data_IF_517774888209
#
_entry.id   IF_517774888209
#
_cell.length_a   1.000
_cell.length_b   1.000
_cell.length_c   1.000
_cell.angle_alpha   90.00
_cell.angle_beta   90.00
_cell.angle_gamma   90.00
#
_symmetry.space_group_name_H-M   'P 1'
#
loop_
_entity.id
_entity.type
_entity.pdbx_description
1 polymer ?
#
# COMPACT_ATOMS: atom_id res chain seq x y z
N UNK A 1 -13.08 -27.97 29.22
CA UNK A 1 -14.20 -28.67 28.17
C UNK A 1 -13.03 -28.81 27.04
N UNK A 2 -13.79 -30.54 27.16
CA UNK A 2 -12.87 -31.57 26.14
C UNK A 2 -13.41 -31.67 24.73
N UNK A 3 -12.87 -30.50 23.73
CA UNK A 3 -13.92 -30.36 22.34
C UNK A 3 -13.72 -31.57 21.73
N UNK A 4 -14.57 -32.07 20.62
CA UNK A 4 -14.10 -32.88 19.55
C UNK A 4 -13.09 -32.61 18.99
N UNK A 5 -12.17 -33.34 18.54
CA UNK A 5 -11.02 -33.12 17.85
C UNK A 5 -10.97 -32.89 16.05
N UNK A 6 -12.39 -33.84 15.87
CA UNK A 6 -12.86 -33.71 14.90
C UNK A 6 -14.19 -33.20 14.30
N UNK A 7 -14.54 -32.11 13.59
CA UNK A 7 -16.06 -32.06 13.45
C UNK A 7 -16.17 -32.08 12.42
N UNK A 8 -17.47 -33.31 12.04
CA UNK A 8 -18.26 -33.88 10.61
C UNK A 8 -18.99 -32.99 10.42
N UNK A 9 -19.53 -32.80 8.94
CA UNK A 9 -20.50 -32.14 8.37
C UNK A 9 -20.51 -32.22 7.29
N UNK A 10 -21.57 -32.81 6.25
CA UNK A 10 -21.67 -33.59 4.99
C UNK A 10 -20.81 -34.56 5.40
N UNK A 11 -19.96 -34.34 3.74
CA UNK A 11 -18.90 -35.29 3.52
C UNK A 11 -17.43 -35.03 3.57
N UNK A 12 -17.29 -33.66 5.00
CA UNK A 12 -16.39 -33.08 5.38
C UNK A 12 -16.00 -33.41 7.03
N UNK A 13 -14.49 -33.17 7.11
CA UNK A 13 -13.88 -33.10 8.56
C UNK A 13 -13.35 -31.99 8.90
N UNK A 14 -13.80 -31.27 9.36
CA UNK A 14 -12.73 -29.98 10.12
C UNK A 14 -11.90 -30.68 11.38
N UNK A 15 -10.72 -30.59 10.84
CA UNK A 15 -9.35 -31.17 12.13
C UNK A 15 -8.68 -30.03 12.71
N UNK A 16 -9.20 -30.07 13.96
CA UNK A 16 -8.61 -29.18 14.91
C UNK A 16 -7.31 -29.31 15.13
N UNK A 17 -6.76 -30.07 15.32
CA UNK A 17 -5.44 -31.05 15.82
C UNK A 17 -4.58 -30.16 14.17
N UNK A 18 -4.78 -30.28 13.02
CA UNK A 18 -4.21 -29.76 12.38
C UNK A 18 -4.29 -28.85 11.39
N UNK A 19 -5.67 -27.72 12.10
CA UNK A 19 -5.45 -26.66 11.60
C UNK A 19 -6.30 -26.79 10.45
N UNK A 20 -6.85 -27.66 9.62
CA UNK A 20 -7.16 -28.06 8.27
C UNK A 20 -8.53 -28.33 8.25
N UNK A 21 -9.14 -28.12 6.72
CA UNK A 21 -10.48 -29.10 6.57
C UNK A 21 -10.07 -30.11 5.64
N UNK A 22 -10.70 -31.15 5.70
CA UNK A 22 -10.17 -32.36 4.46
C UNK A 22 -11.81 -32.95 4.09
N UNK A 23 -11.98 -33.43 2.72
CA UNK A 23 -13.24 -33.81 2.56
C UNK A 23 -13.36 -35.35 2.58
N UNK A 24 -14.16 -36.02 1.57
CA UNK A 24 -14.46 -37.23 1.83
C UNK A 24 -13.62 -38.15 1.52
N UNK A 25 -12.77 -38.22 0.69
CA UNK A 25 -11.39 -38.76 0.53
C UNK A 25 -10.00 -38.33 1.40
N UNK A 26 -10.27 -37.68 2.25
CA UNK A 26 -9.31 -37.56 3.37
C UNK A 26 -8.06 -36.19 3.05
N UNK A 27 -8.52 -35.77 1.76
CA UNK A 27 -7.55 -34.79 1.34
C UNK A 27 -7.80 -32.98 1.43
N UNK A 28 -6.91 -32.84 1.93
CA UNK A 28 -7.21 -31.50 2.56
C UNK A 28 -7.42 -29.92 1.53
N UNK A 29 -8.58 -29.43 1.90
CA UNK A 29 -8.97 -27.82 1.19
C UNK A 29 -8.29 -26.71 1.91
N UNK A 30 -7.69 -26.08 1.25
CA UNK A 30 -6.92 -24.86 2.00
C UNK A 30 -8.04 -23.98 2.37
N UNK A 31 -7.87 -23.04 3.37
CA UNK A 31 -8.71 -22.03 3.70
C UNK A 31 -7.91 -20.97 3.94
N UNK A 32 -7.91 -19.84 4.19
CA UNK A 32 -6.84 -18.88 4.85
C UNK A 32 -7.19 -18.56 6.59
N UNK A 33 -6.13 -18.70 7.07
CA UNK A 33 -6.45 -18.64 8.43
C UNK A 33 -8.10 -17.92 9.43
N UNK A 34 -7.93 -17.00 8.77
CA UNK A 34 -9.59 -16.08 9.08
C UNK A 34 -10.78 -17.26 8.47
N UNK A 35 -10.69 -17.18 7.14
CA UNK A 35 -11.59 -18.56 6.72
C UNK A 35 -11.91 -19.83 7.68
N UNK A 36 -10.75 -20.26 8.37
CA UNK A 36 -10.60 -21.72 8.81
C UNK A 36 -11.21 -21.21 10.36
N UNK A 37 -10.91 -20.39 11.29
CA UNK A 37 -11.27 -19.85 12.19
C UNK A 37 -13.06 -19.55 12.40
N UNK A 38 -13.52 -18.81 10.99
CA UNK A 38 -15.22 -18.67 10.63
C UNK A 38 -15.76 -20.27 10.65
N UNK A 39 -15.16 -20.86 10.30
CA UNK A 39 -15.62 -22.03 9.94
C UNK A 39 -16.19 -22.95 11.05
N UNK A 40 -14.63 -23.01 12.00
CA UNK A 40 -14.21 -23.68 13.08
C UNK A 40 -15.59 -23.08 14.11
N UNK A 41 -15.62 -21.58 14.02
CA UNK A 41 -16.82 -21.35 14.90
C UNK A 41 -18.34 -21.54 14.43
N UNK A 42 -18.70 -21.66 12.94
CA UNK A 42 -19.66 -22.44 12.93
C UNK A 42 -19.88 -23.86 12.40
N UNK A 43 -19.06 -24.80 12.61
CA UNK A 43 -18.89 -26.20 12.71
C UNK A 43 -19.36 -26.75 14.64
N UNK A 44 -18.37 -25.76 15.16
CA UNK A 44 -18.67 -25.49 16.62
C UNK A 44 -19.94 -25.47 17.34
N UNK A 45 -20.89 -24.59 16.47
CA UNK A 45 -22.60 -24.29 16.38
C UNK A 45 -23.27 -24.67 15.20
N UNK A 46 -22.91 -25.88 15.04
CA UNK A 46 -23.72 -26.55 13.47
C UNK A 46 -25.27 -26.80 13.70
N UNK A 47 -25.71 -26.33 12.69
CA UNK A 47 -27.21 -26.41 12.96
C UNK A 47 -27.94 -25.32 13.63
N UNK A 48 -26.87 -23.98 14.08
CA UNK A 48 -27.68 -23.23 14.50
C UNK A 48 -27.24 -21.68 13.67
N UNK A 49 -28.13 -20.86 13.94
CA UNK A 49 -27.96 -19.47 13.35
C UNK A 49 -27.25 -18.88 14.02
N UNK A 50 -25.96 -18.15 13.23
CA UNK A 50 -25.06 -17.79 14.27
C UNK A 50 -24.92 -16.23 13.56
N UNK A 51 -25.16 -15.04 14.47
CA UNK A 51 -25.40 -13.69 13.66
C UNK A 51 -23.70 -13.30 13.37
N UNK A 52 -23.61 -11.88 12.40
CA UNK A 52 -22.64 -12.07 11.79
C UNK A 52 -21.82 -11.30 13.07
N UNK A 53 -22.54 -10.28 14.06
CA UNK A 53 -21.64 -9.48 14.84
C UNK A 53 -21.20 -11.06 16.22
N UNK A 54 -21.74 -12.24 16.03
CA UNK A 54 -20.96 -12.78 16.98
C UNK A 54 -20.16 -13.70 15.93
N UNK A 55 -19.88 -13.97 14.56
CA UNK A 55 -19.00 -14.58 13.93
C UNK A 55 -17.55 -13.37 13.72
N UNK A 56 -18.13 -12.24 13.67
CA UNK A 56 -17.38 -11.03 13.87
C UNK A 56 -16.04 -11.42 15.07
N UNK A 57 -17.24 -11.30 16.57
CA UNK A 57 -16.01 -11.19 18.16
C UNK A 57 -15.68 -12.36 18.28
N UNK A 58 -16.82 -13.59 17.54
CA UNK A 58 -15.47 -14.82 17.99
C UNK A 58 -14.12 -15.40 17.07
N UNK A 59 -13.87 -14.42 16.00
CA UNK A 59 -12.99 -14.49 15.10
C UNK A 59 -12.31 -13.35 14.92
N UNK A 60 -12.79 -12.15 15.72
CA UNK A 60 -11.87 -11.12 15.55
C UNK A 60 -12.22 -9.73 16.85
N UNK A 61 -11.83 -10.83 17.74
CA UNK A 61 -12.50 -10.21 19.37
C UNK A 61 -11.85 -8.55 20.13
N UNK A 62 -10.76 -8.12 19.06
CA UNK A 62 -9.82 -6.59 19.02
C UNK A 62 -9.80 -5.85 18.19
N UNK A 63 -10.93 -6.08 17.07
CA UNK A 63 -10.54 -5.72 15.69
C UNK A 63 -12.09 -5.43 15.01
N UNK A 64 -11.97 -4.03 14.82
CA UNK A 64 -13.48 -3.86 14.17
C UNK A 64 -13.40 -3.83 12.58
N UNK A 65 -13.92 -4.56 11.68
CA UNK A 65 -14.15 -5.41 10.54
C UNK A 65 -15.47 -5.08 9.67
N UNK A 66 -15.10 -5.13 8.49
CA UNK A 66 -16.08 -5.10 7.62
C UNK A 66 -16.57 -5.82 7.19
N UNK A 67 -18.18 -5.73 7.14
CA UNK A 67 -19.07 -6.26 6.50
C UNK A 67 -18.53 -7.20 5.57
N UNK A 68 -18.15 -7.12 4.59
CA UNK A 68 -16.99 -7.19 3.59
C UNK A 68 -16.53 -8.63 4.04
N UNK A 69 -15.53 -8.43 5.16
CA UNK A 69 -14.33 -9.17 5.94
C UNK A 69 -14.90 -10.86 5.89
N UNK A 70 -16.20 -10.85 6.41
CA UNK A 70 -17.07 -11.38 7.11
C UNK A 70 -17.55 -12.49 5.68
N UNK A 71 -18.03 -11.77 4.87
CA UNK A 71 -18.64 -12.41 3.60
C UNK A 71 -17.63 -12.80 2.49
N UNK A 72 -16.65 -12.61 2.56
CA UNK A 72 -15.13 -13.06 1.69
C UNK A 72 -14.93 -14.16 2.57
N UNK A 73 -14.87 -14.40 3.89
CA UNK A 73 -14.45 -15.41 4.71
C UNK A 73 -15.67 -16.52 4.35
N UNK A 74 -17.37 -16.56 4.03
CA UNK A 74 -18.26 -17.58 3.61
C UNK A 74 -17.75 -17.47 2.51
N UNK A 75 -17.14 -16.97 1.03
CA UNK A 75 -17.18 -16.91 -0.12
C UNK A 75 -15.96 -18.04 -0.34
N UNK A 76 -14.65 -18.04 0.80
CA UNK A 76 -13.93 -18.85 0.43
C UNK A 76 -14.20 -19.88 0.96
N UNK A 77 -14.88 -20.22 2.23
CA UNK A 77 -15.66 -21.48 2.95
C UNK A 77 -16.33 -22.07 1.89
N UNK A 78 -17.42 -21.78 0.87
CA UNK A 78 -18.36 -22.29 0.01
C UNK A 78 -17.36 -22.69 -0.89
N UNK A 79 -16.44 -22.12 -1.47
CA UNK A 79 -15.43 -22.85 -2.65
C UNK A 79 -14.55 -23.72 -2.35
N UNK A 80 -14.09 -23.97 -1.20
CA UNK A 80 -13.53 -25.06 -0.15
C UNK A 80 -14.47 -26.10 -0.39
N UNK A 81 -15.68 -25.97 0.05
CA UNK A 81 -16.47 -26.92 0.05
C UNK A 81 -17.29 -27.81 -0.79
N UNK A 82 -16.85 -26.84 -2.51
CA UNK A 82 -17.07 -27.23 -4.15
C UNK A 82 -18.75 -26.96 -4.07
N UNK A 83 -19.30 -27.59 -5.08
CA UNK A 83 -20.88 -27.73 -5.30
C UNK A 83 -21.31 -27.63 -4.32
N UNK A 84 -21.57 -28.16 -3.13
CA UNK A 84 -22.52 -28.55 -2.09
C UNK A 84 -21.89 -27.04 -1.46
N UNK A 85 -21.00 -26.32 -1.24
CA UNK A 85 -20.98 -25.21 -0.42
C UNK A 85 -22.00 -24.28 -0.27
N UNK A 86 -22.58 -23.91 -0.94
CA UNK A 86 -23.71 -22.82 -0.96
C UNK A 86 -24.78 -23.61 0.40
N UNK A 87 -25.20 -24.99 0.06
CA UNK A 87 -25.96 -25.69 0.32
C UNK A 87 -25.55 -26.32 2.09
N UNK A 88 -24.50 -26.12 2.16
CA UNK A 88 -23.87 -26.69 3.40
C UNK A 88 -23.69 -25.28 4.26
N UNK A 89 -23.35 -24.25 3.53
CA UNK A 89 -23.36 -22.77 4.20
C UNK A 89 -24.39 -22.11 3.80
N UNK A 90 -25.30 -21.75 4.72
CA UNK A 90 -26.09 -21.09 4.45
C UNK A 90 -26.28 -19.77 4.35
N UNK A 91 -26.52 -17.94 4.11
CA UNK A 91 -26.81 -17.51 4.06
C UNK A 91 -28.26 -17.37 5.09
N UNK A 92 -28.96 -16.63 5.93
CA UNK A 92 -30.00 -16.33 6.44
C UNK A 92 -30.14 -14.78 6.08
N UNK A 93 -30.45 -13.76 5.08
CA UNK A 93 -31.18 -12.84 4.89
C UNK A 93 -31.18 -12.01 6.29
N UNK A 94 -30.38 -11.01 6.51
CA UNK A 94 -30.65 -9.74 7.89
C UNK A 94 -30.24 -10.47 9.02
N UNK A 95 -29.98 -11.98 9.31
CA UNK A 95 -30.25 -12.60 10.31
C UNK A 95 -28.30 -13.44 10.64
N UNK A 96 -27.76 -13.52 9.65
CA UNK A 96 -26.84 -14.44 9.80
C UNK A 96 -26.42 -15.58 8.68
N UNK A 97 -25.20 -16.38 9.38
CA UNK A 97 -24.79 -17.57 8.95
C UNK A 97 -25.23 -19.15 9.23
N UNK A 98 -25.60 -20.16 8.66
CA UNK A 98 -26.19 -21.45 8.78
C UNK A 98 -25.35 -22.60 8.52
N UNK A 99 -24.37 -22.97 9.42
CA UNK A 99 -23.65 -24.32 8.75
C UNK A 99 -24.92 -25.36 9.15
N UNK A 100 -25.28 -26.05 8.33
CA UNK A 100 -26.21 -27.45 7.70
C UNK A 100 -25.29 -28.34 7.91
N UNK A 101 -25.20 -29.39 9.05
CA UNK A 101 -25.13 -31.21 8.95
C UNK A 101 -26.06 -31.65 8.10
N UNK A 102 -26.20 -32.50 7.58
CA UNK A 102 -26.90 -33.91 7.57
C UNK A 102 -27.85 -34.51 8.37
N UNK A 103 -28.70 -33.90 9.10
CA UNK A 103 -29.61 -35.02 9.63
C UNK A 103 -31.02 -34.71 8.95
N UNK A 104 -31.16 -35.88 8.22
CA UNK A 104 -32.73 -36.12 7.43
C UNK A 104 -33.82 -35.81 8.66
N UNK A 105 -34.54 -34.08 8.27
CA UNK A 105 -36.03 -34.37 8.64
C UNK A 105 -36.59 -33.22 8.40
N UNK A 106 -37.36 -33.59 7.29
CA UNK A 106 -38.31 -32.24 6.49
C UNK A 106 -39.14 -32.23 7.33
N UNK A 107 -40.10 -30.62 7.42
CA UNK A 107 -41.34 -29.84 6.73
C UNK A 107 -41.31 -28.44 7.32
N UNK A 108 -41.78 -28.19 6.35
CA UNK A 108 -42.98 -27.76 5.53
C UNK A 108 -43.76 -26.47 5.96
N UNK A 109 -44.02 -25.76 5.02
CA UNK A 109 -45.50 -25.08 4.85
C UNK A 109 -45.29 -23.91 4.20
N UNK A 110 -46.07 -23.49 3.18
CA UNK A 110 -46.34 -22.60 2.18
C UNK A 110 -47.13 -21.43 2.51
N UNK A 111 -47.06 -20.13 1.59
CA UNK A 111 -47.15 -18.38 2.20
C UNK A 111 -48.97 -18.61 1.88
N UNK A 112 -49.45 -17.63 2.69
CA UNK A 112 -50.42 -16.80 2.51
C UNK A 112 -50.27 -15.32 3.14
N UNK A 113 -50.85 -14.16 1.84
CA UNK A 113 -51.93 -14.27 1.46
C UNK A 113 -52.21 -12.76 1.88
N UNK A 114 -52.42 -11.61 1.27
CA UNK A 114 -53.24 -10.54 1.34
C UNK A 114 -53.53 -9.78 0.14
N UNK A 115 -54.91 -9.41 0.06
CA UNK A 115 -55.86 -8.94 -1.26
C UNK A 115 -55.93 -7.52 -1.12
N UNK A 116 -55.76 -7.25 -2.57
CA UNK A 116 -56.19 -5.64 -2.57
C UNK A 116 -57.48 -5.26 -1.91
N UNK A 117 -57.06 -3.78 -1.44
CA UNK A 117 -58.42 -3.07 -1.33
C UNK A 117 -57.97 -1.54 -2.53
N UNK A 118 -59.35 -1.19 -2.29
CA UNK A 118 -59.20 -0.01 -3.72
C UNK A 118 -58.61 0.77 -4.07
N UNK A 119 -58.57 0.94 -5.62
CA UNK A 119 -58.10 2.81 -6.32
C UNK A 119 -59.61 3.46 -5.86
N UNK A 120 -59.17 4.50 -5.99
CA UNK A 120 -60.09 5.70 -6.84
C UNK A 120 -59.23 6.57 -6.86
N UNK A 121 -58.80 7.35 -8.00
CA UNK A 121 -58.73 8.38 -8.54
C UNK A 121 -58.38 9.88 -7.67
N UNK A 122 -57.42 10.09 -8.74
CA UNK A 122 -56.98 11.20 -8.77
C UNK A 122 -55.76 11.50 -9.68
N UNK A 123 -56.30 11.08 -11.23
CA UNK A 123 -55.60 10.80 -11.91
C UNK A 123 -54.80 11.82 -13.00
N UNK A 124 -54.30 13.13 -12.81
CA UNK A 124 -53.89 14.43 -13.17
C UNK A 124 -52.46 14.99 -12.82
N UNK A 125 -51.83 13.96 -11.43
CA UNK A 125 -50.41 14.45 -10.63
C UNK A 125 -49.98 13.08 -11.42
N UNK A 126 -50.32 11.96 -11.28
CA UNK A 126 -49.27 10.67 -11.71
C UNK A 126 -48.80 10.90 -13.40
N UNK A 127 -49.17 11.50 -13.97
CA UNK A 127 -49.10 11.38 -15.26
C UNK A 127 -47.57 12.51 -15.93
N UNK A 128 -47.83 13.18 -15.43
CA UNK A 128 -46.77 14.64 -14.87
C UNK A 128 -45.40 14.00 -14.41
N UNK A 129 -45.79 13.80 -12.85
CA UNK A 129 -44.44 13.09 -12.60
C UNK A 129 -44.05 11.68 -13.19
N UNK A 130 -44.74 10.83 -13.83
CA UNK A 130 -43.93 9.82 -14.60
C UNK A 130 -43.27 10.32 -15.90
N UNK A 131 -44.10 11.18 -16.89
CA UNK A 131 -43.58 11.54 -17.71
C UNK A 131 -42.19 12.62 -17.13
N UNK A 132 -41.99 13.76 -15.97
CA UNK A 132 -41.18 13.88 -15.55
C UNK A 132 -39.95 13.15 -15.13
N UNK A 133 -40.03 12.06 -14.74
CA UNK A 133 -39.10 11.03 -13.97
C UNK A 133 -38.61 10.14 -15.35
N UNK A 134 -39.65 10.18 -16.33
CA UNK A 134 -38.95 9.65 -17.47
C UNK A 134 -38.55 10.36 -18.70
N UNK A 135 -38.45 11.81 -18.72
CA UNK A 135 -37.96 12.95 -18.92
C UNK A 135 -36.51 13.01 -18.29
N UNK A 136 -36.19 12.94 -16.92
CA UNK A 136 -35.25 12.94 -15.99
C UNK A 136 -34.41 12.13 -16.04
N UNK A 137 -34.98 10.94 -16.50
CA UNK A 137 -34.13 9.49 -16.96
C UNK A 137 -33.56 9.36 -18.66
N UNK A 138 -34.11 9.90 -19.53
CA UNK A 138 -33.79 10.09 -20.83
C UNK A 138 -32.67 10.90 -21.36
N UNK A 139 -32.68 12.07 -20.43
CA UNK A 139 -31.74 13.01 -20.57
C UNK A 139 -30.67 12.26 -20.73
N UNK A 140 -29.48 12.54 -21.20
CA UNK A 140 -27.81 12.51 -21.27
C UNK A 140 -27.62 13.06 -20.00
N UNK A 141 -27.23 12.14 -18.93
CA UNK A 141 -26.52 12.85 -17.56
C UNK A 141 -25.02 13.20 -18.48
N UNK A 142 -24.81 14.18 -19.15
CA UNK A 142 -23.23 14.43 -19.22
C UNK A 142 -23.19 14.95 -18.12
N UNK A 143 -22.24 14.79 -17.57
CA UNK A 143 -20.61 15.40 -16.67
C UNK A 143 -21.68 15.64 -15.31
N UNK A 144 -21.93 14.79 -14.56
CA UNK A 144 -22.66 14.30 -12.89
C UNK A 144 -22.24 13.63 -12.47
N UNK A 145 -21.45 13.33 -12.56
CA UNK A 145 -20.69 12.55 -10.83
C UNK A 145 -20.35 13.45 -10.00
N UNK A 146 -21.24 13.29 -8.87
CA UNK A 146 -20.89 14.45 -7.78
C UNK A 146 -19.30 14.47 -7.40
N UNK A 147 -19.22 15.71 -7.83
CA UNK A 147 -17.15 15.61 -7.22
C UNK A 147 -17.08 14.53 -6.34
N UNK A 148 -18.05 14.44 -4.98
CA UNK A 148 -17.56 13.89 -4.05
C UNK A 148 -17.13 12.58 -4.01
N UNK A 149 -17.96 11.73 -4.69
CA UNK A 149 -17.90 10.48 -5.40
C UNK A 149 -16.12 9.94 -5.65
N UNK A 150 -15.89 10.64 -6.90
CA UNK A 150 -14.71 10.61 -7.14
C UNK A 150 -13.56 11.33 -6.74
N UNK A 151 -13.72 12.32 -5.82
CA UNK A 151 -12.85 12.81 -4.85
C UNK A 151 -13.05 12.00 -3.43
N UNK A 152 -14.12 11.19 -2.87
CA UNK A 152 -13.93 10.00 -1.87
C UNK A 152 -13.38 9.18 -2.06
N UNK A 153 -13.41 8.27 -3.63
CA UNK A 153 -12.80 7.15 -4.12
C UNK A 153 -10.89 7.35 -4.20
N UNK A 154 -10.55 8.67 -4.83
CA UNK A 154 -8.84 9.20 -4.21
C UNK A 154 -8.90 9.26 -2.54
N UNK A 155 -9.76 9.72 -1.71
CA UNK A 155 -9.22 9.65 -0.57
C UNK A 155 -9.29 8.18 0.13
N UNK A 156 -9.94 7.46 -0.07
CA UNK A 156 -9.45 6.41 0.21
C UNK A 156 -8.19 4.96 -0.49
N UNK A 157 -8.52 5.31 -1.72
CA UNK A 157 -7.35 5.15 -2.68
C UNK A 157 -5.65 5.58 -1.79
N UNK A 158 -5.60 6.63 -1.38
CA UNK A 158 -4.99 7.62 -0.95
C UNK A 158 -4.40 6.77 0.62
N UNK A 159 -5.66 6.49 1.42
CA UNK A 159 -4.98 6.00 2.42
C UNK A 159 -4.73 4.68 2.52
N UNK A 160 -5.24 3.98 1.73
CA UNK A 160 -4.12 2.23 0.92
C UNK A 160 -2.72 2.71 1.04
N UNK A 161 -2.64 3.72 -0.12
CA UNK A 161 -1.04 4.18 -0.31
C UNK A 161 -0.25 4.76 1.01
N UNK A 162 -0.92 5.37 2.03
CA UNK A 162 -0.56 6.19 3.08
C UNK A 162 1.01 5.00 3.57
N UNK A 163 0.88 4.04 3.70
CA UNK A 163 1.83 3.36 4.26
C UNK A 163 3.20 2.90 3.79
N UNK A 164 3.10 3.02 2.03
CA UNK A 164 3.91 2.75 1.25
C UNK A 164 5.12 1.37 1.55
N UNK A 165 4.09 0.71 2.41
CA UNK A 165 4.81 -0.82 3.16
C UNK A 165 4.24 -1.99 1.97
N UNK A 166 5.88 -2.53 1.17
CA UNK A 166 5.98 -3.66 0.62
C UNK A 166 4.90 -5.26 0.78
N UNK A 167 4.66 -5.10 2.42
CA UNK A 167 4.08 -6.64 2.32
C UNK A 167 2.22 -5.89 2.08
N UNK A 168 2.04 -5.22 1.80
CA UNK A 168 0.16 -4.31 1.67
C UNK A 168 0.83 -4.26 -0.07
N UNK A 169 1.15 -5.11 -0.86
CA UNK A 169 0.29 -5.13 -2.09
C UNK A 169 -0.60 -5.45 -2.17
N UNK A 170 -1.95 -6.06 -2.03
CA UNK A 170 -2.93 -6.10 -1.93
C UNK A 170 -3.66 -4.73 -1.48
N UNK A 171 -3.38 -3.33 -1.15
CA UNK A 171 -3.72 -2.24 -1.13
C UNK A 171 -3.49 -1.42 -2.38
N UNK A 172 -2.17 -1.73 -2.36
CA UNK A 172 -1.88 -1.31 -3.61
C UNK A 172 -2.66 -1.17 -4.90
N UNK A 173 -2.93 -2.37 -4.90
CA UNK A 173 -3.80 -3.04 -6.24
C UNK A 173 -4.93 -2.52 -6.14
N UNK A 174 -5.94 -2.70 -4.87
CA UNK A 174 -7.23 -2.28 -4.74
C UNK A 174 -7.06 -0.64 -4.69
N UNK A 175 -6.21 0.52 -4.14
CA UNK A 175 -5.76 1.42 -4.48
C UNK A 175 -5.86 1.86 -6.40
N UNK A 176 -5.51 0.90 -6.71
CA UNK A 176 -5.12 1.09 -8.39
C UNK A 176 -6.84 0.93 -9.01
N UNK A 177 -6.95 0.08 -8.78
CA UNK A 177 -8.49 -0.34 -9.27
C UNK A 177 -9.30 0.95 -8.96
N UNK A 178 -9.81 1.26 -7.89
CA UNK A 178 -10.47 2.67 -7.53
C UNK A 178 -9.87 3.86 -8.19
N UNK A 179 -8.98 4.03 -8.52
CA UNK A 179 -8.00 4.91 -9.19
C UNK A 179 -8.22 4.85 -10.47
N UNK A 180 -8.45 3.73 -11.41
CA UNK A 180 -8.33 3.13 -12.68
C UNK A 180 -10.06 3.32 -13.04
N UNK A 181 -10.88 3.13 -12.13
CA UNK A 181 -12.42 3.65 -12.60
C UNK A 181 -12.60 4.65 -12.30
N UNK A 182 -11.85 5.88 -11.49
CA UNK A 182 -12.14 7.06 -11.44
C UNK A 182 -11.54 7.90 -13.33
N UNK A 183 -10.43 7.64 -12.94
CA UNK A 183 -9.67 8.17 -14.70
C UNK A 183 -10.46 7.95 -15.64
N UNK A 184 -10.78 6.82 -15.38
CA UNK A 184 -12.17 6.43 -16.91
C UNK A 184 -13.18 7.14 -16.98
N UNK A 185 -13.48 7.32 -16.07
CA UNK A 185 -14.77 8.36 -15.62
C UNK A 185 -14.53 9.72 -15.99
N UNK A 186 -13.69 10.50 -15.25
CA UNK A 186 -12.80 12.04 -15.34
C UNK A 186 -11.53 11.75 -15.40
N UNK A 187 -11.47 11.62 -17.12
CA UNK A 187 -10.05 11.60 -17.34
C UNK A 187 -9.49 13.08 -17.36
N UNK A 188 -9.94 14.23 -16.59
CA UNK A 188 -9.37 15.18 -16.23
C UNK A 188 -8.87 15.22 -14.53
N UNK A 189 -9.18 14.76 -13.73
CA UNK A 189 -9.10 14.10 -12.02
C UNK A 189 -7.59 14.29 -12.00
N UNK A 190 -6.75 15.39 -12.07
CA UNK A 190 -5.47 15.46 -11.77
C UNK A 190 -5.09 14.54 -11.08
N UNK A 191 -5.88 14.34 -9.39
CA UNK A 191 -5.39 14.00 -8.46
C UNK A 191 -5.40 12.01 -8.62
N UNK A 192 -6.47 11.89 -9.01
CA UNK A 192 -6.35 10.63 -9.67
C UNK A 192 -5.11 9.95 -10.54
N UNK A 193 -4.90 10.77 -11.63
CA UNK A 193 -3.87 10.53 -11.80
C UNK A 193 -2.40 10.25 -11.49
N UNK A 194 -2.36 11.73 -10.52
CA UNK A 194 -1.29 11.51 -9.35
C UNK A 194 -0.78 10.15 -8.63
N UNK A 195 -2.06 10.08 -7.92
CA UNK A 195 -2.06 8.55 -7.27
C UNK A 195 -2.26 7.19 -8.06
N UNK A 196 -2.93 7.41 -9.38
CA UNK A 196 -2.36 6.02 -9.59
C UNK A 196 -1.07 5.56 -10.72
N UNK A 197 -0.07 6.88 -10.75
CA UNK A 197 0.76 6.64 -11.00
C UNK A 197 1.85 6.32 -9.70
N UNK A 198 1.21 6.92 -8.64
CA UNK A 198 2.29 6.22 -7.06
C UNK A 198 2.04 4.73 -7.18
N UNK A 199 0.90 4.19 -7.89
CA UNK A 199 0.89 2.76 -7.01
C UNK A 199 1.96 2.18 -8.31
N UNK A 200 2.32 2.46 -9.21
CA UNK A 200 3.06 1.62 -10.48
C UNK A 200 4.63 2.40 -9.83
N UNK A 201 4.82 3.52 -9.31
CA UNK A 201 5.83 3.81 -9.14
C UNK A 201 6.27 3.22 -7.44
N UNK A 202 5.55 2.37 -6.64
CA UNK A 202 5.58 1.76 -5.60
C UNK A 202 5.82 0.11 -5.92
N UNK A 203 5.18 -0.10 -7.01
CA UNK A 203 5.70 -1.38 -7.97
C UNK A 203 7.29 -1.77 -8.00
N UNK A 204 7.58 -0.07 -8.69
CA UNK A 204 9.12 -0.23 -8.87
C UNK A 204 9.91 0.00 -7.99
N UNK A 205 9.70 0.55 -6.89
CA UNK A 205 10.42 0.21 -5.67
C UNK A 205 10.65 -0.72 -4.85
N UNK A 206 9.78 -1.38 -4.89
CA UNK A 206 8.97 -2.85 -3.98
C UNK A 206 9.37 -4.02 -4.93
N UNK A 207 10.70 -4.64 -5.68
CA UNK A 207 11.31 -5.48 -6.45
C UNK A 207 10.21 -6.73 -6.47
N UNK A 208 9.81 -7.02 -4.95
CA UNK A 208 9.32 -8.56 -4.97
C UNK A 208 7.43 -8.37 -5.74
N UNK A 209 7.23 -6.89 -5.85
CA UNK A 209 5.97 -6.89 -6.69
C UNK A 209 6.32 -7.41 -8.19
N UNK A 210 7.57 -7.23 -8.68
CA UNK A 210 7.40 -7.40 -9.90
C UNK A 210 7.68 -6.06 -10.85
N UNK A 211 7.85 -5.07 -10.33
CA UNK A 211 7.58 -3.64 -11.30
C UNK A 211 9.00 -3.55 -11.93
N UNK A 212 9.09 -3.36 -13.31
CA UNK A 212 10.00 -2.66 -13.76
C UNK A 212 10.08 -1.80 -15.14
N UNK A 213 10.72 -1.70 -15.83
CA UNK A 213 10.91 -0.74 -16.63
C UNK A 213 9.53 0.14 -17.25
N UNK A 214 8.53 -1.24 -17.82
CA UNK A 214 7.70 -0.73 -17.82
C UNK A 214 6.51 0.00 -17.29
N UNK A 215 6.24 -0.09 -16.18
CA UNK A 215 5.49 0.54 -14.80
C UNK A 215 6.02 1.54 -14.36
N UNK A 216 7.47 1.45 -14.81
CA UNK A 216 8.55 3.22 -14.72
C UNK A 216 7.70 3.98 -15.82
N UNK A 217 7.27 3.57 -16.83
CA UNK A 217 7.23 4.70 -17.70
C UNK A 217 5.79 4.77 -17.61
N UNK A 218 4.52 3.87 -17.43
CA UNK A 218 3.61 4.09 -16.66
C UNK A 218 3.57 5.13 -15.51
N UNK A 219 4.19 4.62 -14.41
CA UNK A 219 3.83 6.06 -13.42
C UNK A 219 4.63 6.99 -13.69
N UNK A 220 5.48 7.56 -14.92
CA UNK A 220 5.83 8.54 -15.13
C UNK A 220 5.00 9.42 -16.29
N UNK A 221 4.56 8.91 -16.87
CA UNK A 221 3.37 9.37 -17.67
C UNK A 221 2.11 9.75 -16.97
N UNK A 222 1.35 9.26 -15.93
CA UNK A 222 0.08 8.99 -15.47
C UNK A 222 0.77 10.58 -14.32
N UNK A 223 1.61 10.42 -13.71
CA UNK A 223 2.07 11.69 -13.15
C UNK A 223 2.63 13.00 -14.04
N UNK A 224 3.07 12.78 -14.91
CA UNK A 224 3.05 13.97 -15.94
C UNK A 224 1.50 14.28 -16.44
N UNK A 225 0.87 13.70 -16.62
CA UNK A 225 -0.54 13.97 -17.10
C UNK A 225 -1.13 14.26 -16.01
N UNK A 226 -1.10 14.06 -14.99
CA UNK A 226 -1.39 15.28 -13.21
C UNK A 226 -0.99 16.38 -12.98
N UNK A 227 0.43 16.89 -13.68
CA UNK A 227 0.81 17.56 -13.71
C UNK A 227 0.34 18.81 -14.58
N UNK A 228 0.01 18.09 -15.92
CA UNK A 228 -0.39 18.88 -16.87
C UNK A 228 -2.16 19.32 -16.72
N UNK A 229 -2.68 18.36 -15.69
CA UNK A 229 -3.81 18.98 -15.59
C UNK A 229 -3.87 19.58 -14.79
N UNK A 230 -2.97 20.69 -14.18
CA UNK A 230 -2.66 21.54 -13.32
C UNK A 230 -2.70 20.90 -11.58
N UNK A 231 -2.75 20.06 -11.49
CA UNK A 231 -2.30 18.73 -10.06
C UNK A 231 -1.36 19.95 -8.99
N UNK A 232 -1.60 19.62 -8.08
CA UNK A 232 -1.17 21.06 -6.77
C UNK A 232 0.39 20.25 -7.02
N UNK A 233 0.99 20.19 -5.55
CA UNK A 233 2.19 19.72 -4.71
C UNK A 233 2.79 18.40 -5.15
N UNK A 234 1.75 17.64 -4.87
CA UNK A 234 2.25 16.01 -5.04
C UNK A 234 2.80 15.46 -6.04
N UNK A 235 1.66 16.09 -7.23
CA UNK A 235 2.57 14.95 -8.63
C UNK A 235 3.61 15.67 -8.95
N UNK A 236 4.17 16.88 -8.88
CA UNK A 236 5.31 17.80 -8.40
C UNK A 236 6.05 16.70 -7.86
N UNK A 237 5.67 16.57 -6.81
CA UNK A 237 6.90 15.93 -5.90
C UNK A 237 7.40 14.35 -5.84
N UNK A 238 6.47 13.52 -6.72
CA UNK A 238 6.37 12.34 -7.31
C UNK A 238 7.10 12.29 -7.88
N UNK A 239 7.42 13.06 -9.11
CA UNK A 239 7.93 13.27 -10.61
C UNK A 239 9.42 14.01 -10.28
N UNK A 240 9.97 14.68 -9.14
CA UNK A 240 10.75 14.77 -8.94
C UNK A 240 10.84 13.50 -7.49
N UNK A 241 10.89 12.77 -7.03
CA UNK A 241 11.37 11.32 -6.77
C UNK A 241 11.55 10.07 -7.41
N UNK A 242 10.58 10.29 -8.54
CA UNK A 242 11.00 9.23 -9.99
C UNK A 242 11.88 9.40 -10.58
N UNK A 243 12.37 10.69 -10.75
CA UNK A 243 13.47 11.84 -11.92
C UNK A 243 14.76 11.40 -10.74
N UNK A 244 14.50 11.33 -9.77
CA UNK A 244 16.04 11.06 -8.54
C UNK A 244 16.26 9.52 -8.56
N UNK A 245 15.01 8.82 -8.12
CA UNK A 245 15.49 7.27 -7.45
C UNK A 245 14.82 5.86 -8.45
N UNK A 246 14.90 6.37 -10.01
CA UNK A 246 14.69 5.68 -10.87
C UNK A 246 15.71 4.73 -10.83
N UNK A 247 15.51 3.14 -10.98
CA UNK A 247 16.28 2.55 -11.24
C UNK A 247 16.50 2.25 -12.39
N UNK A 248 16.33 3.05 -13.31
CA UNK A 248 16.61 2.75 -14.89
C UNK A 248 17.81 3.66 -14.86
N UNK A 249 18.84 4.41 -15.18
CA UNK A 249 19.83 5.17 -15.26
C UNK A 249 18.84 5.98 -16.58
N UNK A 250 18.35 5.71 -17.47
CA UNK A 250 17.95 6.71 -18.57
C UNK A 250 16.67 7.45 -18.14
N UNK A 251 16.04 7.14 -17.55
CA UNK A 251 14.66 7.99 -16.95
C UNK A 251 14.75 8.75 -15.91
N UNK A 252 16.21 8.61 -15.13
CA UNK A 252 16.54 9.80 -14.00
C UNK A 252 17.55 10.96 -14.77
N UNK A 253 16.57 11.89 -14.21
CA UNK A 253 17.06 13.19 -14.85
C UNK A 253 16.64 14.22 -13.72
N UNK A 254 18.35 14.80 -12.98
CA UNK A 254 18.41 15.55 -12.12
C UNK A 254 18.19 16.57 -11.60
N UNK A 255 18.09 17.59 -13.31
CA UNK A 255 17.91 18.75 -13.48
C UNK A 255 15.98 18.87 -13.34
N UNK A 256 16.02 18.02 -14.15
CA UNK A 256 14.10 17.95 -14.07
C UNK A 256 13.44 17.82 -12.92
N UNK A 257 14.23 16.62 -11.62
CA UNK A 257 13.94 16.41 -10.63
C UNK A 257 13.87 17.71 -9.62
N UNK A 258 14.95 18.45 -9.74
CA UNK A 258 15.23 19.72 -9.15
C UNK A 258 14.10 20.86 -9.11
N UNK A 259 13.74 20.86 -10.72
CA UNK A 259 12.85 21.45 -11.34
C UNK A 259 11.71 21.39 -10.56
N UNK A 260 11.38 20.38 -10.82
CA UNK A 260 9.88 20.05 -9.67
C UNK A 260 10.13 19.82 -8.43
N UNK A 261 10.96 19.64 -7.92
CA UNK A 261 10.93 20.03 -6.30
C UNK A 261 10.66 21.10 -5.59
N UNK A 262 11.40 22.29 -6.71
CA UNK A 262 11.18 23.37 -6.17
C UNK A 262 9.39 24.14 -6.61
N UNK A 263 9.13 22.79 -7.69
CA UNK A 263 7.67 23.61 -7.82
C UNK A 263 6.90 23.13 -6.39
N UNK A 264 6.76 21.76 -6.29
CA UNK A 264 6.13 21.18 -5.33
C UNK A 264 6.45 22.00 -4.05
N UNK A 265 7.62 22.97 -3.33
CA UNK A 265 7.73 23.30 -2.17
C UNK A 265 7.11 24.64 -2.40
N UNK A 266 7.35 25.56 -3.85
CA UNK A 266 6.40 26.61 -4.39
C UNK A 266 4.82 26.68 -4.17
N UNK A 267 4.54 25.48 -4.68
CA UNK A 267 2.94 25.18 -4.30
C UNK A 267 2.64 25.54 -3.26
N UNK A 268 3.29 24.37 -1.91
CA UNK A 268 3.19 24.37 -1.14
C UNK A 268 4.50 24.67 -0.16
N UNK A 269 4.63 25.14 0.44
CA UNK A 269 6.08 25.22 1.19
C UNK A 269 6.24 24.91 3.13
N UNK A 270 4.85 24.43 3.23
CA UNK A 270 4.60 24.12 4.72
C UNK A 270 4.45 22.50 4.68
N UNK A 271 4.40 21.58 4.08
CA UNK A 271 4.83 20.06 3.34
C UNK A 271 6.29 19.88 4.12
N UNK A 272 6.15 19.17 4.84
CA UNK A 272 7.73 18.59 4.73
C UNK A 272 7.98 17.58 4.26
N UNK A 273 7.59 17.04 3.30
CA UNK A 273 7.61 15.88 2.15
C UNK A 273 8.13 16.61 1.12
N UNK A 274 7.60 17.74 0.71
CA UNK A 274 8.15 18.72 -0.43
C UNK A 274 9.80 19.04 -0.31
N UNK A 275 10.06 19.34 1.12
CA UNK A 275 11.12 20.10 1.76
C UNK A 275 11.99 18.84 1.42
N UNK A 276 11.61 18.09 2.59
CA UNK A 276 12.75 16.60 2.11
C UNK A 276 13.22 16.26 0.75
N UNK A 277 12.41 16.10 -0.13
CA UNK A 277 12.39 15.69 -1.77
C UNK A 277 13.72 16.63 -2.49
N UNK A 278 13.57 18.26 -2.27
CA UNK A 278 14.15 19.10 -2.12
C UNK A 278 15.13 19.06 -1.69
N UNK A 279 15.39 19.08 -0.41
CA UNK A 279 16.59 18.58 0.02
C UNK A 279 17.55 17.80 -0.93
N UNK A 280 17.09 16.25 -0.73
CA UNK A 280 17.47 15.66 -1.60
C UNK A 280 17.87 15.87 -2.99
N UNK A 281 17.14 16.24 -4.10
CA UNK A 281 17.13 17.16 -5.10
C UNK A 281 18.56 18.18 -5.03
N UNK A 282 18.69 18.80 -3.89
CA UNK A 282 19.55 19.77 -3.86
C UNK A 282 21.28 19.42 -3.56
N UNK A 283 20.82 18.42 -2.58
CA UNK A 283 22.25 17.27 -2.13
C UNK A 283 22.87 16.84 -3.55
N UNK A 284 22.22 16.22 -4.10
CA UNK A 284 22.43 15.24 -5.31
C UNK A 284 22.72 16.48 -6.77
N UNK A 285 22.67 17.66 -6.59
CA UNK A 285 22.99 18.03 -7.66
C UNK A 285 24.05 18.76 -7.27
N UNK A 286 24.65 18.82 -6.11
CA UNK A 286 25.82 19.39 -6.09
C UNK A 286 25.43 20.97 -4.75
N UNK A 287 23.93 21.07 -4.53
CA UNK A 287 24.18 22.52 -3.61
C UNK A 287 23.46 21.91 -2.20
N UNK A 288 24.56 21.26 -1.54
CA UNK A 288 24.50 21.15 0.00
C UNK A 288 24.38 21.58 0.80
N UNK A 289 25.11 22.89 0.72
CA UNK A 289 24.00 24.01 1.51
C UNK A 289 22.94 24.17 2.08
N UNK A 290 22.44 24.49 0.10
CA UNK A 290 21.00 24.78 0.18
C UNK A 290 19.86 23.57 0.89
N UNK A 291 20.77 22.35 0.53
CA UNK A 291 20.21 21.14 1.38
C UNK A 291 19.91 21.17 2.37
N UNK A 292 21.37 21.68 3.56
CA UNK A 292 21.18 21.28 4.50
C UNK A 292 20.08 22.36 5.24
N UNK A 293 20.12 23.42 4.79
CA UNK A 293 19.14 24.82 5.35
C UNK A 293 17.65 24.08 5.17
N UNK A 294 17.47 23.60 3.66
CA UNK A 294 15.65 23.12 3.39
C UNK A 294 15.70 21.78 4.16
N UNK A 295 16.51 20.60 4.66
CA UNK A 295 16.14 19.26 5.24
C UNK A 295 15.74 19.53 7.05
N UNK A 296 16.58 20.71 7.61
CA UNK A 296 16.53 21.00 8.51
C UNK A 296 15.32 21.55 8.99
N UNK A 297 14.65 22.95 7.85
CA UNK A 297 13.34 23.10 7.64
C UNK A 297 12.13 21.92 7.56
N UNK A 298 12.04 20.77 7.18
CA UNK A 298 11.61 19.54 7.03
C UNK A 298 11.29 19.14 8.44
N UNK A 299 12.65 18.97 9.04
CA UNK A 299 12.61 18.25 10.36
C UNK A 299 11.95 19.21 11.30
N UNK A 300 11.85 20.32 11.12
CA UNK A 300 11.44 21.48 12.48
C UNK A 300 9.53 21.30 11.94
N UNK A 301 9.20 20.68 10.79
CA UNK A 301 7.54 21.22 10.36
C UNK A 301 7.26 20.05 11.30
N UNK A 302 8.58 18.46 11.28
CA UNK A 302 7.31 17.18 11.43
C UNK A 302 8.07 16.78 13.06
N UNK A 303 6.39 16.73 13.78
CA UNK A 303 6.69 16.46 15.13
C UNK A 303 7.65 15.01 15.72
N UNK A 304 7.48 14.02 14.06
CA UNK A 304 7.72 12.84 14.47
C UNK A 304 8.21 12.66 12.33
N UNK A 305 9.03 12.71 12.09
CA UNK A 305 9.89 12.45 11.34
C UNK A 305 9.83 11.14 10.53
N UNK A 306 9.46 11.17 9.63
CA UNK A 306 9.60 9.31 9.31
C UNK A 306 11.04 9.01 8.73
N UNK A 307 11.45 7.56 8.70
CA UNK A 307 13.02 7.66 8.66
C UNK A 307 13.60 7.86 7.44
N UNK A 308 13.08 8.44 6.86
CA UNK A 308 13.07 8.72 5.01
C UNK A 308 13.96 9.96 4.88
N UNK A 309 13.13 10.81 6.08
CA UNK A 309 13.74 12.50 6.12
C UNK A 309 14.70 12.67 7.08
N UNK A 310 15.06 11.58 7.70
CA UNK A 310 16.86 11.21 8.68
C UNK A 310 17.56 10.97 7.63
N UNK A 311 17.13 10.13 6.19
CA UNK A 311 18.06 9.67 5.73
C UNK A 311 18.77 10.48 5.01
N UNK A 312 17.29 11.27 4.44
CA UNK A 312 17.84 12.60 3.42
C UNK A 312 18.80 13.70 4.21
N UNK A 313 18.77 14.00 5.90
CA UNK A 313 19.15 14.87 6.06
C UNK A 313 20.81 14.14 6.41
N UNK A 314 21.16 13.26 6.63
CA UNK A 314 22.40 12.07 6.57
C UNK A 314 23.35 12.19 5.59
N UNK A 315 22.26 12.17 4.14
CA UNK A 315 23.13 12.42 2.83
C UNK A 315 23.21 14.13 3.01
N UNK A 316 22.38 14.85 3.25
CA UNK A 316 22.74 15.85 2.70
C UNK A 316 23.64 17.10 4.40
N UNK A 317 23.74 16.49 5.09
CA UNK A 317 24.72 16.60 5.92
C UNK A 317 26.12 16.10 5.90
N UNK A 318 26.54 14.71 5.15
CA UNK A 318 27.76 14.03 4.48
C UNK A 318 28.12 15.11 3.34
N UNK A 319 27.27 15.40 2.37
CA UNK A 319 27.40 15.83 1.36
C UNK A 319 28.24 17.51 1.48
N UNK A 320 27.90 18.27 2.46
CA UNK A 320 28.05 19.30 2.89
C UNK A 320 29.38 19.77 3.91
N UNK A 321 30.13 18.23 4.33
CA UNK A 321 30.97 17.87 4.48
C UNK A 321 30.57 17.98 6.29
N UNK A 322 29.71 17.72 6.52
CA UNK A 322 29.38 17.50 8.30
C UNK A 322 29.23 16.39 8.29
N UNK A 323 30.49 15.00 8.31
CA UNK A 323 30.54 13.76 8.63
C UNK A 323 29.88 13.28 9.79
N UNK A 324 30.20 13.96 11.14
CA UNK A 324 29.61 14.03 12.32
C UNK A 324 27.65 14.13 12.85
N UNK A 325 27.57 15.43 12.12
CA UNK A 325 26.51 15.50 11.72
C UNK A 325 24.95 14.51 11.37
N UNK A 326 25.93 14.11 10.13
CA UNK A 326 25.33 13.09 9.30
C UNK A 326 25.34 11.39 10.26
N UNK A 327 26.43 11.44 10.58
CA UNK A 327 26.46 9.82 11.76
C UNK A 327 25.38 10.21 12.82
N UNK A 328 25.30 10.75 13.36
CA UNK A 328 24.33 11.26 14.74
C UNK A 328 23.02 11.41 14.17
N UNK A 329 22.00 11.53 12.85
CA UNK A 329 21.18 11.36 12.15
C UNK A 329 20.81 9.83 11.55
N UNK A 330 21.79 9.42 11.31
CA UNK A 330 21.99 8.10 10.55
C UNK A 330 22.05 6.92 11.66
N UNK A 331 22.61 6.96 12.42
CA UNK A 331 23.34 6.12 13.79
C UNK A 331 21.97 5.12 14.52
N UNK A 332 20.34 6.36 14.51
CA UNK A 332 19.05 5.31 14.87
C UNK A 332 18.66 4.74 13.81
N UNK A 333 18.82 5.00 12.59
CA UNK A 333 18.30 3.89 11.79
C UNK A 333 19.12 2.83 11.62
N UNK A 334 20.36 3.23 11.42
CA UNK A 334 21.80 1.89 11.13
C UNK A 334 22.75 1.52 12.09
N UNK A 335 23.11 0.76 12.37
CA UNK A 335 23.59 -0.10 13.41
C UNK A 335 24.46 -1.40 12.84
N UNK A 336 25.18 -1.75 13.38
CA UNK A 336 25.79 -3.09 13.35
C UNK A 336 24.79 -4.00 12.84
N UNK A 337 24.27 -4.76 12.28
CA UNK A 337 22.94 -5.81 12.05
C UNK A 337 21.79 -5.38 11.29
N UNK A 338 21.76 -3.38 10.78
CA UNK A 338 20.94 -3.17 10.68
C UNK A 338 20.43 -2.71 9.36
N UNK A 339 21.00 -3.68 8.50
CA UNK A 339 20.78 -3.99 7.18
C UNK A 339 19.67 -4.67 6.48
N UNK A 340 18.18 -4.29 7.01
CA UNK A 340 17.14 -4.41 6.58
C UNK A 340 16.75 -4.30 5.11
N UNK A 341 15.76 -4.96 4.62
CA UNK A 341 15.31 -5.49 3.47
C UNK A 341 14.78 -4.08 2.20
N UNK A 342 15.46 -2.79 2.88
CA UNK A 342 15.84 -1.42 1.78
C UNK A 342 16.63 -1.75 0.63
N UNK A 343 16.14 -1.75 -0.54
CA UNK A 343 16.97 -2.01 -1.67
C UNK A 343 18.08 -0.67 -1.74
N UNK A 344 18.08 0.26 -1.10
CA UNK A 344 18.83 1.46 -1.50
C UNK A 344 19.24 1.91 0.17
N UNK A 345 20.90 1.92 0.09
CA UNK A 345 21.63 3.24 -0.04
C UNK A 345 21.58 3.94 1.52
N UNK A 346 21.28 3.80 3.14
CA UNK A 346 21.17 4.78 4.13
C UNK A 346 22.44 3.92 5.00
N UNK A 347 22.40 2.41 4.85
CA UNK A 347 23.68 1.90 5.62
C UNK A 347 24.94 2.44 5.21
N UNK A 348 25.14 2.22 3.81
CA UNK A 348 26.81 2.68 3.30
C UNK A 348 26.69 4.49 3.82
N UNK A 349 25.56 5.30 3.40
CA UNK A 349 25.92 6.40 3.75
C UNK A 349 26.47 6.72 5.40
N UNK A 350 25.99 6.24 6.23
CA UNK A 350 26.19 5.85 7.67
C UNK A 350 27.37 5.42 7.82
N UNK A 351 28.07 4.02 7.23
CA UNK A 351 29.19 3.29 7.32
C UNK A 351 30.52 4.94 6.59
N UNK A 352 30.25 6.24 5.44
CA UNK A 352 31.03 6.48 4.95
C UNK A 352 31.13 7.63 6.26
N UNK A 353 30.22 8.38 6.71
CA UNK A 353 29.76 9.27 7.84
C UNK A 353 30.73 8.85 8.72
N UNK A 354 30.58 7.90 9.24
CA UNK A 354 31.62 7.21 10.44
C UNK A 354 32.43 7.65 10.38
N UNK A 355 33.36 6.89 8.78
CA UNK A 355 34.85 7.57 8.50
C UNK A 355 35.15 8.28 8.69
N UNK A 356 34.36 9.33 7.85
CA UNK A 356 34.57 10.72 7.98
C UNK A 356 34.48 11.29 8.67
N UNK A 357 34.20 11.34 9.69
CA UNK A 357 33.97 11.33 10.85
C UNK A 357 35.18 11.16 12.08
N UNK A 358 36.28 10.32 11.28
CA UNK A 358 37.31 9.48 12.26
C UNK A 358 37.09 8.43 12.89
N UNK A 359 35.74 7.74 12.95
CA UNK A 359 35.47 6.48 14.00
C UNK A 359 35.48 5.98 12.93
N UNK A 360 36.52 5.14 12.72
CA UNK A 360 37.03 3.83 11.70
C UNK A 360 36.38 2.81 12.13
N UNK A 361 36.80 2.33 13.16
CA UNK A 361 36.19 1.19 13.86
C UNK A 361 34.74 1.11 13.61
N UNK A 362 33.96 1.69 13.83
CA UNK A 362 32.47 1.51 14.36
C UNK A 362 32.20 1.73 12.60
N UNK A 363 33.01 1.99 11.67
CA UNK A 363 32.72 2.40 10.26
C UNK A 363 33.05 0.69 9.63
N UNK A 364 34.08 0.38 10.16
CA UNK A 364 34.20 -1.12 9.57
C UNK A 364 33.26 -2.22 9.85
N UNK A 365 32.71 -1.98 11.84
CA UNK A 365 31.92 -2.83 11.82
C UNK A 365 30.63 -2.79 10.97
N UNK A 366 30.25 -1.50 10.82
CA UNK A 366 29.02 -1.30 9.85
C UNK A 366 29.05 -2.00 8.56
N UNK A 367 30.64 -1.85 7.67
CA UNK A 367 30.84 -2.54 6.39
C UNK A 367 30.84 -3.91 6.81
N UNK A 368 31.66 -4.27 8.19
CA UNK A 368 31.35 -5.77 8.05
C UNK A 368 30.10 -6.60 8.23
N UNK A 369 29.46 -5.82 9.21
CA UNK A 369 28.17 -6.49 8.87
C UNK A 369 27.52 -6.44 7.88
N UNK A 370 27.75 -5.64 6.92
CA UNK A 370 26.58 -5.35 5.61
C UNK A 370 27.65 -6.59 4.37
N UNK A 371 28.46 -7.03 4.70
CA UNK A 371 29.02 -7.84 4.05
C UNK A 371 28.76 -9.63 3.83
N UNK A 372 28.36 -9.72 2.86
CA UNK A 372 27.45 -11.11 3.13
C UNK A 372 25.92 -11.04 2.98
N UNK A 373 25.73 -10.05 3.32
CA UNK A 373 24.24 -9.50 3.26
C UNK A 373 23.35 -9.06 1.89
N UNK A 374 24.68 -7.95 1.72
CA UNK A 374 24.58 -7.49 0.68
C UNK A 374 25.02 -7.74 -0.96
N UNK A 375 24.21 -7.41 -2.05
CA UNK A 375 24.98 -7.58 -3.60
C UNK A 375 26.36 -6.83 -3.90
N UNK A 376 26.11 -5.59 -2.85
CA UNK A 376 27.86 -4.85 -2.77
C UNK A 376 28.62 -5.14 -2.22
N UNK A 377 29.43 -5.93 -2.78
CA UNK A 377 30.72 -6.21 -1.78
C UNK A 377 31.78 -5.61 -1.61
N UNK A 378 31.97 -4.83 -3.03
CA UNK A 378 33.58 -3.94 -3.20
C UNK A 378 32.94 -2.16 -3.47
N UNK A 379 33.75 -1.20 -3.51
CA UNK A 379 33.24 0.03 -3.40
C UNK A 379 33.15 0.32 -5.18
N UNK A 380 33.15 -0.54 -5.82
CA UNK A 380 33.05 -0.39 -7.37
C UNK A 380 31.68 -1.21 -7.58
N UNK A 381 31.32 -1.94 -6.73
CA UNK A 381 29.54 -2.78 -6.38
C UNK A 381 29.40 -1.89 -6.05
N UNK A 382 29.16 -0.75 -4.96
CA UNK A 382 28.78 0.18 -4.57
C UNK A 382 28.56 1.04 -5.64
N UNK A 383 29.88 1.88 -6.24
CA UNK A 383 29.40 2.62 -7.21
C UNK A 383 28.92 2.46 -8.38
N UNK A 384 28.50 1.24 -8.84
CA UNK A 384 27.65 0.86 -9.61
C UNK A 384 26.10 1.03 -9.39
N UNK A 385 25.74 0.67 -8.19
CA UNK A 385 25.01 0.94 -7.38
C UNK A 385 24.12 2.59 -7.38
N UNK A 386 25.02 3.17 -7.69
CA UNK A 386 25.14 5.17 -7.62
C UNK A 386 25.24 5.59 -8.99
N UNK A 387 25.60 4.89 -9.99
CA UNK A 387 25.76 5.13 -11.55
C UNK A 387 24.70 6.02 -11.74
N UNK A 388 24.81 7.42 -12.22
CA UNK A 388 24.21 8.22 -12.32
C UNK A 388 23.61 9.00 -11.86
N UNK A 389 23.78 9.30 -10.33
CA UNK A 389 23.67 10.44 -9.33
C UNK A 389 24.43 11.57 -10.16
N UNK A 390 23.84 12.96 -10.73
CA UNK A 390 24.48 14.18 -11.29
C UNK A 390 25.83 15.00 -10.84
N UNK A 391 26.04 14.86 -9.43
CA UNK A 391 27.47 14.85 -8.76
C UNK A 391 28.27 14.21 -8.50
N UNK A 392 29.33 13.99 -9.14
CA UNK A 392 30.87 13.14 -9.09
C UNK A 392 31.41 13.07 -7.50
N UNK A 393 31.28 14.32 -7.08
CA UNK A 393 31.89 14.42 -6.07
C UNK A 393 31.44 14.18 -4.81
N UNK A 394 30.29 13.97 -4.42
CA UNK A 394 29.12 13.40 -3.55
C UNK A 394 29.30 12.16 -3.89
N UNK A 395 29.95 11.40 -4.87
CA UNK A 395 29.44 10.09 -4.85
C UNK A 395 31.48 9.27 -4.41
N UNK A 396 32.16 10.48 -4.69
CA UNK A 396 33.56 10.37 -4.41
C UNK A 396 33.77 10.37 -2.80
N UNK A 397 32.93 11.23 -2.37
CA UNK A 397 33.11 11.19 -0.93
C UNK A 397 32.45 10.07 -0.12
N UNK A 398 31.53 9.59 -0.99
CA UNK A 398 30.56 8.51 -0.20
C UNK A 398 31.72 6.96 -0.35
N UNK A 399 32.18 6.84 -1.69
CA UNK A 399 33.21 5.96 -2.01
C UNK A 399 34.69 6.10 -1.56
N UNK A 400 35.20 7.30 -0.67
CA UNK A 400 36.18 6.99 -0.02
C UNK A 400 35.91 6.91 1.06
N UNK A 401 34.72 7.18 1.87
CA UNK A 401 34.16 6.96 3.57
C UNK A 401 34.44 5.55 3.24
N UNK A 402 33.90 4.55 2.44
CA UNK A 402 33.88 3.27 2.49
C UNK A 402 35.06 2.76 1.96
N UNK A 403 36.49 2.84 1.94
CA UNK A 403 37.48 2.74 1.24
C UNK A 403 37.94 2.77 2.72
N UNK A 404 38.02 3.56 3.54
CA UNK A 404 38.44 4.75 5.02
C UNK A 404 37.66 3.50 5.88
N UNK A 405 37.05 2.85 5.57
CA UNK A 405 35.93 2.20 6.74
C UNK A 405 36.14 0.47 6.13
N UNK A 406 37.13 0.08 5.04
CA UNK A 406 38.13 -0.89 4.71
C UNK A 406 37.20 -2.06 3.93
N UNK A 407 36.07 -1.42 3.14
CA UNK A 407 35.53 -1.62 2.29
C UNK A 407 36.31 -2.18 1.08
N UNK A 408 36.17 -3.84 0.30
CA UNK A 408 36.88 -3.84 -0.64
C UNK A 408 37.01 -3.12 -1.73
N UNK A 409 38.14 -2.82 -2.47
CA UNK A 409 38.32 -2.11 -4.03
C UNK A 409 37.11 -2.69 -5.07
#
# INVERSE_FOLDING_TARGET
MDYPRSIHFGDFVLNRRRGCLQDGAGMERLLRPKSYRVLEVLAERRGQLVSKDDLVQATWPDVFVSDDSLAQCVSDIRRALGPEGTNLLRTVPRRGYLLVGQDSDAEGSAPAGRKHWMVWASGLSAALIVAMTILWWTQPRDGLVAPDLADQAVVKADALLEARDWRRRGDNEQARELLEAVVAEDAGHAGAWSSLGLTYWLEVQHLAWGGGRREMGRALEMVERAVALGGGARPHRLLAEMRLLSPFPEMRSPVDALANARAAVTIDPEDADNLAVLAQALALTGRSDEAVLTIQQALRLSTKPPEWHRQVAGLSYLLAGEPARAAEELGPLYGAGTFAHARWWPGWLFAASLAHAGRLEEAARVVTAALGHRPEQTVAGVAQSFDGLADESGLAILLEGLRLAGMPG
#
